data_IF_428405802773
#
_entry.id   IF_428405802773
#
_cell.length_a   1.000
_cell.length_b   1.000
_cell.length_c   1.000
_cell.angle_alpha   90.00
_cell.angle_beta   90.00
_cell.angle_gamma   90.00
#
_symmetry.space_group_name_H-M   'P 1'
#
loop_
_entity.id
_entity.type
_entity.pdbx_description
1 polymer ?
#
# COMPACT_ATOMS: atom_id res chain seq x y z
N UNK A 1 -25.11 -13.76 -23.16
CA UNK A 1 -23.40 -14.31 -22.72
C UNK A 1 -22.83 -13.14 -22.80
N UNK A 2 -22.27 -11.89 -21.93
CA UNK A 2 -21.69 -11.13 -22.12
C UNK A 2 -20.79 -11.33 -20.22
N UNK A 3 -19.95 -12.07 -20.84
CA UNK A 3 -18.62 -12.17 -20.15
C UNK A 3 -17.47 -12.02 -19.91
N UNK A 4 -16.99 -12.34 -21.40
CA UNK A 4 -15.76 -11.52 -22.06
C UNK A 4 -15.34 -10.32 -22.04
N UNK A 5 -16.46 -9.36 -22.18
CA UNK A 5 -15.95 -7.84 -22.53
C UNK A 5 -15.80 -7.49 -21.16
N UNK A 6 -16.61 -7.30 -20.20
CA UNK A 6 -16.04 -6.97 -18.50
C UNK A 6 -14.69 -7.12 -17.95
N UNK A 7 -14.47 -8.16 -18.58
CA UNK A 7 -13.04 -9.04 -18.20
C UNK A 7 -11.29 -8.12 -18.74
N UNK A 8 -12.23 -7.70 -20.37
CA UNK A 8 -11.28 -7.39 -21.04
C UNK A 8 -11.17 -6.18 -21.36
N UNK A 9 -12.04 -5.42 -21.02
CA UNK A 9 -12.34 -3.79 -20.25
C UNK A 9 -11.65 -3.52 -19.05
N UNK A 10 -11.98 -4.41 -18.01
CA UNK A 10 -11.22 -4.38 -16.86
C UNK A 10 -9.35 -4.62 -16.76
N UNK A 11 -9.14 -5.72 -17.83
CA UNK A 11 -7.89 -5.25 -18.04
C UNK A 11 -6.91 -4.33 -19.16
N UNK A 12 -7.76 -3.74 -20.00
CA UNK A 12 -7.25 -2.65 -20.60
C UNK A 12 -7.46 -1.50 -19.75
N UNK A 13 -8.08 -1.26 -19.20
CA UNK A 13 -8.21 0.08 -18.17
C UNK A 13 -7.33 0.13 -17.20
N UNK A 14 -6.98 -1.40 -16.46
CA UNK A 14 -6.25 -2.07 -15.38
C UNK A 14 -4.59 -1.28 -16.00
N UNK A 15 -4.37 -1.98 -17.32
CA UNK A 15 -3.39 -1.63 -18.09
C UNK A 15 -3.12 -0.15 -18.67
N UNK A 16 -3.97 0.53 -18.85
CA UNK A 16 -4.24 1.84 -19.41
C UNK A 16 -3.98 3.13 -17.75
N UNK A 17 -4.91 2.56 -16.90
CA UNK A 17 -4.27 3.32 -16.05
C UNK A 17 -2.76 3.36 -15.42
N UNK A 18 -1.99 1.88 -15.52
CA UNK A 18 -0.57 1.66 -14.56
C UNK A 18 0.08 2.09 -15.92
N UNK A 19 -0.01 2.51 -17.57
CA UNK A 19 0.64 3.44 -18.06
C UNK A 19 0.82 4.83 -18.29
N UNK A 20 -0.44 5.00 -17.82
CA UNK A 20 -0.29 6.74 -17.33
C UNK A 20 0.25 7.10 -16.08
N UNK A 21 0.12 6.04 -14.95
CA UNK A 21 0.67 6.30 -13.58
C UNK A 21 1.96 6.83 -13.65
N UNK A 22 2.52 8.35 -12.76
CA UNK A 22 3.50 8.60 -12.69
C UNK A 22 4.22 7.97 -11.57
N UNK A 23 5.49 7.67 -11.69
CA UNK A 23 5.87 7.09 -10.79
C UNK A 23 5.90 7.88 -9.09
N UNK A 24 5.25 8.81 -9.17
CA UNK A 24 5.08 9.59 -7.83
C UNK A 24 3.66 9.06 -7.63
N UNK A 25 3.10 8.59 -7.84
CA UNK A 25 1.15 8.31 -7.68
C UNK A 25 1.88 7.28 -7.40
N UNK A 26 2.60 6.02 -7.96
CA UNK A 26 2.92 4.66 -7.67
C UNK A 26 3.49 4.75 -6.15
N UNK A 27 4.38 5.41 -6.11
CA UNK A 27 5.07 5.70 -4.96
C UNK A 27 3.98 6.11 -3.54
N UNK A 28 3.32 7.18 -4.01
CA UNK A 28 1.92 7.62 -3.02
C UNK A 28 0.73 6.54 -2.72
N UNK A 29 0.37 5.05 -3.61
CA UNK A 29 -0.14 4.51 -3.10
C UNK A 29 0.84 3.20 -2.11
N UNK A 30 1.93 3.14 -2.39
CA UNK A 30 2.50 1.83 -1.77
C UNK A 30 2.84 2.26 -0.64
N UNK A 31 2.75 3.43 -0.20
CA UNK A 31 3.27 4.72 1.13
C UNK A 31 2.23 4.25 1.88
N UNK A 32 0.94 4.58 1.38
CA UNK A 32 -0.25 4.33 1.93
C UNK A 32 -0.82 3.16 2.09
N UNK A 33 -0.13 2.11 1.38
CA UNK A 33 -0.33 0.42 1.88
C UNK A 33 0.24 0.32 2.84
N UNK A 34 2.17 0.95 2.90
CA UNK A 34 2.42 0.33 4.05
C UNK A 34 1.39 1.16 5.53
N UNK A 35 1.37 2.52 5.76
CA UNK A 35 0.46 2.49 6.76
C UNK A 35 -1.02 1.70 7.26
N UNK A 36 -1.35 1.10 6.21
CA UNK A 36 -2.53 0.00 6.81
C UNK A 36 -2.26 -0.87 7.19
N UNK A 37 -1.10 -1.52 6.42
CA UNK A 37 -0.83 -3.17 6.91
C UNK A 37 0.28 -2.55 8.33
N UNK A 38 0.74 -1.71 8.18
CA UNK A 38 1.16 -1.64 9.54
C UNK A 38 -0.06 -1.26 10.45
N UNK A 39 -1.29 -0.79 10.24
CA UNK A 39 -1.88 -0.43 11.58
C UNK A 39 -2.30 -1.93 11.99
N UNK A 40 -2.70 -2.30 10.99
CA UNK A 40 -3.54 -3.71 10.89
C UNK A 40 -2.65 -4.64 11.53
N UNK A 41 -0.83 -5.26 11.26
CA UNK A 41 -0.17 -5.72 11.82
C UNK A 41 -0.13 -5.65 13.28
N UNK A 42 -0.30 -4.26 13.83
CA UNK A 42 0.11 -3.27 14.98
C UNK A 42 -1.17 -3.64 16.18
N UNK A 43 -2.35 -3.91 15.12
CA UNK A 43 -4.09 -4.32 15.87
C UNK A 43 -3.47 -6.01 16.30
N UNK A 44 -3.09 -6.55 15.46
CA UNK A 44 -3.05 -8.11 15.56
C UNK A 44 -1.94 -8.45 16.48
N UNK A 45 -1.31 -7.90 16.68
CA UNK A 45 0.43 -7.70 17.68
C UNK A 45 1.20 -8.72 16.85
N UNK A 46 1.25 -8.39 15.86
CA UNK A 46 2.04 -9.44 14.41
C UNK A 46 3.30 -8.47 14.25
N UNK A 47 4.33 -9.12 15.34
CA UNK A 47 5.16 -8.15 15.72
C UNK A 47 6.20 -8.67 14.32
N UNK A 48 6.41 -9.89 13.26
CA UNK A 48 7.09 -10.65 12.14
C UNK A 48 6.68 -9.31 11.23
N UNK A 49 5.32 -9.63 11.03
CA UNK A 49 4.79 -8.51 9.76
C UNK A 49 5.01 -6.90 10.01
N UNK A 50 4.73 -6.05 11.29
CA UNK A 50 5.38 -5.21 11.47
C UNK A 50 6.76 -5.12 10.83
N UNK A 51 7.81 -6.31 11.41
CA UNK A 51 9.54 -5.76 10.86
C UNK A 51 9.82 -5.72 9.83
N UNK A 52 8.81 -6.64 8.39
CA UNK A 52 9.01 -6.79 7.62
C UNK A 52 8.35 -5.52 6.56
N UNK A 53 7.05 -5.11 7.16
CA UNK A 53 7.15 -3.78 6.68
C UNK A 53 8.07 -2.46 7.22
N UNK A 54 8.40 -2.23 8.28
CA UNK A 54 9.93 -1.48 8.48
C UNK A 54 11.14 -1.52 7.83
N UNK A 55 11.53 -2.63 7.11
CA UNK A 55 12.92 -3.11 6.48
C UNK A 55 11.99 -2.67 4.88
N UNK A 56 11.07 -3.47 4.52
CA UNK A 56 10.24 -2.30 3.23
C UNK A 56 10.46 -0.84 3.31
N UNK A 57 10.02 -0.37 4.37
CA UNK A 57 9.43 1.10 3.92
C UNK A 57 10.99 1.64 4.30
N UNK A 58 12.45 0.90 5.32
CA UNK A 58 13.49 1.52 5.02
C UNK A 58 14.41 1.65 3.88
N UNK A 59 13.82 0.68 3.13
CA UNK A 59 14.29 0.43 1.54
C UNK A 59 13.51 1.31 0.05
N UNK A 60 12.70 2.28 0.42
CA UNK A 60 11.86 3.56 -0.20
C UNK A 60 12.44 4.05 0.78
N UNK A 61 12.23 5.05 1.72
CA UNK A 61 12.83 5.90 2.78
C UNK A 61 13.28 5.67 3.72
N UNK A 62 14.24 6.02 4.42
CA UNK A 62 14.24 5.79 5.94
C UNK A 62 13.83 6.79 6.62
N UNK A 63 12.83 7.83 6.41
CA UNK A 63 12.24 8.48 6.97
C UNK A 63 11.19 7.78 7.32
N UNK A 64 10.43 7.07 6.04
CA UNK A 64 9.25 6.47 6.53
C UNK A 64 8.78 5.60 7.89
N UNK A 65 10.11 5.21 8.04
CA UNK A 65 10.26 4.20 9.03
C UNK A 65 9.97 4.85 10.64
N UNK A 66 10.48 6.51 10.70
CA UNK A 66 10.22 6.92 12.06
C UNK A 66 8.51 7.06 11.49
N UNK A 67 7.90 7.92 10.55
CA UNK A 67 6.66 7.96 10.39
C UNK A 67 5.53 6.91 10.90
N UNK A 68 5.73 5.53 10.54
CA UNK A 68 4.94 4.35 10.49
C UNK A 68 4.83 4.13 12.43
N UNK A 69 6.10 4.35 12.86
CA UNK A 69 6.90 4.11 14.41
C UNK A 69 5.57 5.03 15.13
N UNK A 70 5.55 6.34 14.66
CA UNK A 70 4.77 7.71 15.14
C UNK A 70 3.18 7.59 14.78
N UNK A 71 2.65 6.75 13.72
CA UNK A 71 1.49 6.95 13.52
C UNK A 71 0.85 6.38 14.51
N UNK A 72 0.40 7.00 15.55
CA UNK A 72 -1.04 6.79 16.24
C UNK A 72 -2.07 7.15 15.13
N UNK A 73 -2.57 6.60 14.34
CA UNK A 73 -4.05 6.78 13.57
C UNK A 73 -4.90 6.20 14.67
N UNK A 74 -5.56 7.21 15.53
CA UNK A 74 -5.85 7.73 16.78
C UNK A 74 -7.32 6.40 15.84
N UNK A 75 -7.83 5.07 16.35
CA UNK A 75 -8.46 4.22 16.06
C UNK A 75 -9.67 4.77 15.45
N UNK A 76 -9.38 5.05 14.36
CA UNK A 76 -10.50 5.33 13.28
C UNK A 76 -11.44 4.45 13.46
N UNK A 77 -12.65 4.72 14.66
CA UNK A 77 -14.00 5.00 14.51
C UNK A 77 -14.81 4.13 13.12
#
# INVERSE_FOLDING_TARGET
MILFDADLSATELGARRRKNATIGEVVDTVVAGLFADYVTARADRDREQMLLILDHAKAIDPALVDELRGFDYLAAA
#
